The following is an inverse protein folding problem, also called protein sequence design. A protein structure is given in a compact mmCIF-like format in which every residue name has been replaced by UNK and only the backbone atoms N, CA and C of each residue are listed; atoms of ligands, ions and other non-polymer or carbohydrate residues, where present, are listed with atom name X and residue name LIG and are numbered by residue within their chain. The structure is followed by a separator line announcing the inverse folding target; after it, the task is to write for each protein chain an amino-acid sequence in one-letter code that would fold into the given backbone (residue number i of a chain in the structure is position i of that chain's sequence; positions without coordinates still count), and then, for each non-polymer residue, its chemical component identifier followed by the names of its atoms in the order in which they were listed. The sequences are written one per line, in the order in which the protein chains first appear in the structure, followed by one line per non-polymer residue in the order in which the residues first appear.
data_IF_467892842066
#
_entry.id   IF_467892842066
#
_cell.length_a   1.000
_cell.length_b   1.000
_cell.length_c   1.000
_cell.angle_alpha   90.00
_cell.angle_beta   90.00
_cell.angle_gamma   90.00
#
_symmetry.space_group_name_H-M   'P 1'
#
loop_
_entity.id
_entity.type
_entity.pdbx_description
1 polymer ?
#
# COMPACT_ATOMS: atom_id res chain seq x y z
N UNK A 1 -67.20 44.32 -16.65
CA UNK A 1 -67.40 45.59 -15.91
C UNK A 1 -66.79 45.38 -14.74
N UNK A 2 -65.16 46.24 -14.71
CA UNK A 2 -64.36 47.02 -14.83
C UNK A 2 -63.50 47.52 -14.19
N UNK A 3 -62.33 47.47 -14.41
CA UNK A 3 -60.76 48.00 -13.82
C UNK A 3 -61.19 49.59 -13.88
N UNK A 4 -60.47 50.49 -13.56
CA UNK A 4 -59.09 50.93 -13.51
C UNK A 4 -58.30 51.36 -12.21
N UNK A 5 -57.07 50.78 -12.03
CA UNK A 5 -56.00 51.07 -12.91
C UNK A 5 -55.71 53.24 -11.81
N UNK A 6 -54.81 53.46 -11.20
CA UNK A 6 -53.22 53.33 -11.19
C UNK A 6 -52.40 53.79 -10.07
N UNK A 7 -51.06 53.55 -10.09
CA UNK A 7 -49.68 54.17 -10.13
C UNK A 7 -49.33 54.30 -8.78
N UNK A 8 -48.18 54.38 -8.49
CA UNK A 8 -47.33 54.95 -8.60
C UNK A 8 -45.80 54.45 -7.64
N UNK A 9 -44.66 54.28 -8.82
CA UNK A 9 -43.59 53.87 -8.34
C UNK A 9 -42.83 54.84 -7.82
N UNK A 10 -41.36 54.05 -7.71
CA UNK A 10 -40.39 53.55 -7.13
C UNK A 10 -39.73 54.12 -6.21
N UNK A 11 -39.07 53.60 -5.14
CA UNK A 11 -38.02 54.05 -4.15
C UNK A 11 -37.11 52.77 -4.26
N UNK A 12 -36.02 53.49 -4.68
CA UNK A 12 -34.95 52.47 -5.07
C UNK A 12 -34.06 52.82 -3.46
N UNK A 13 -33.57 52.16 -2.40
CA UNK A 13 -32.31 52.28 -2.09
C UNK A 13 -31.88 51.23 -1.13
N UNK A 14 -30.59 50.35 -1.76
CA UNK A 14 -29.80 50.30 -0.68
C UNK A 14 -30.13 48.52 -0.25
N UNK A 15 -29.86 47.22 -0.98
CA UNK A 15 -29.69 46.17 -0.36
C UNK A 15 -28.13 46.09 0.34
N UNK A 16 -27.94 45.57 1.13
CA UNK A 16 -26.41 45.65 2.06
C UNK A 16 -25.35 44.87 0.61
N UNK A 17 -24.32 45.72 0.59
CA UNK A 17 -23.30 45.55 -0.04
C UNK A 17 -22.47 44.29 -0.16
N UNK A 18 -21.99 43.98 -1.20
CA UNK A 18 -21.13 42.39 -1.39
C UNK A 18 -19.97 42.46 -1.03
N UNK A 19 -19.38 43.59 0.24
CA UNK A 19 -18.00 43.55 0.85
C UNK A 19 -18.39 43.63 2.70
N UNK A 20 -18.81 42.53 2.44
CA UNK A 20 -18.44 41.68 3.93
C UNK A 20 -18.67 40.27 4.69
N UNK A 21 -17.82 39.15 3.24
CA UNK A 21 -17.86 37.66 3.79
C UNK A 21 -16.32 37.81 3.85
N UNK A 22 -15.72 38.63 4.27
CA UNK A 22 -13.94 38.33 4.68
C UNK A 22 -13.44 37.53 6.10
N UNK A 23 -13.16 36.06 5.80
CA UNK A 23 -12.70 35.54 6.98
C UNK A 23 -13.58 35.00 7.80
N UNK A 24 -14.52 33.92 7.40
CA UNK A 24 -14.55 33.08 8.26
C UNK A 24 -13.59 32.01 8.44
N UNK A 25 -12.29 32.11 9.18
CA UNK A 25 -10.89 31.56 8.87
C UNK A 25 -11.33 29.79 9.04
N UNK A 26 -10.75 29.60 7.73
CA UNK A 26 -11.06 28.05 7.69
C UNK A 26 -9.82 27.29 8.31
N UNK A 27 -10.38 26.70 9.43
CA UNK A 27 -9.66 26.14 10.75
C UNK A 27 -8.65 25.70 10.24
N UNK A 28 -7.29 25.47 10.82
CA UNK A 28 -6.55 24.30 10.46
C UNK A 28 -6.90 22.88 10.21
N UNK A 29 -6.51 22.60 8.64
CA UNK A 29 -7.00 21.11 8.25
C UNK A 29 -6.99 20.20 8.96
N UNK A 30 -8.04 19.52 9.44
CA UNK A 30 -8.25 18.65 10.09
C UNK A 30 -6.93 17.57 9.54
N UNK A 31 -5.78 16.95 11.02
CA UNK A 31 -5.09 15.94 10.29
C UNK A 31 -5.74 15.05 9.98
N UNK A 32 -5.25 15.37 8.28
CA UNK A 32 -5.50 14.05 7.25
C UNK A 32 -5.02 12.63 8.19
N UNK A 33 -6.05 11.70 8.52
CA UNK A 33 -6.08 10.49 9.30
C UNK A 33 -5.37 9.72 8.19
N UNK A 34 -4.36 9.51 8.96
CA UNK A 34 -2.72 8.49 8.00
C UNK A 34 -3.78 7.27 8.50
N UNK A 35 -4.27 6.36 7.18
CA UNK A 35 -4.31 5.55 7.36
C UNK A 35 -3.21 4.45 7.11
N UNK A 36 -2.64 3.83 8.06
CA UNK A 36 -1.70 3.03 8.29
C UNK A 36 -1.99 1.39 7.69
N UNK A 37 -0.99 0.71 6.41
CA UNK A 37 -1.11 -0.15 5.64
C UNK A 37 -0.41 -1.36 6.38
N UNK A 38 -0.83 -2.16 7.03
CA UNK A 38 -0.02 -3.30 7.66
C UNK A 38 -0.28 -4.64 7.08
N UNK A 39 0.92 -5.51 6.75
CA UNK A 39 0.85 -6.79 6.22
C UNK A 39 1.73 -7.54 7.57
N UNK A 40 1.34 -8.63 7.38
CA UNK A 40 2.09 -9.66 8.15
C UNK A 40 2.18 -10.82 7.16
N UNK A 41 3.56 -11.03 7.20
CA UNK A 41 4.54 -11.42 6.42
C UNK A 41 4.86 -13.13 6.63
N UNK A 42 4.87 -14.37 6.22
CA UNK A 42 5.72 -15.17 6.02
C UNK A 42 4.54 -16.33 6.93
N UNK A 43 3.58 -16.21 6.89
CA UNK A 43 2.56 -17.40 7.79
C UNK A 43 2.05 -18.57 7.25
N UNK A 44 2.46 -19.12 8.41
CA UNK A 44 2.82 -21.51 7.50
C UNK A 44 1.13 -21.64 8.07
N UNK A 45 0.86 -21.35 9.18
CA UNK A 45 -0.40 -21.77 10.00
C UNK A 45 -1.46 -20.91 10.01
N UNK A 46 -2.89 -21.65 9.97
CA UNK A 46 -4.59 -21.17 9.65
C UNK A 46 -4.38 -20.08 10.63
N UNK A 47 -4.40 -20.83 12.15
CA UNK A 47 -4.18 -20.17 13.08
C UNK A 47 -3.83 -18.67 13.06
N UNK A 48 -2.58 -18.35 12.41
CA UNK A 48 -1.96 -17.45 12.17
C UNK A 48 -2.52 -16.38 11.26
N UNK A 49 -3.40 -16.99 10.28
CA UNK A 49 -3.83 -16.06 8.98
C UNK A 49 -5.12 -15.87 9.66
N UNK A 50 -5.97 -16.46 10.71
CA UNK A 50 -7.24 -15.94 11.32
C UNK A 50 -6.81 -14.69 12.14
N UNK A 51 -5.95 -15.02 13.00
CA UNK A 51 -5.46 -14.06 13.96
C UNK A 51 -4.88 -12.35 13.35
N UNK A 52 -4.15 -12.44 12.24
CA UNK A 52 -3.44 -11.68 11.21
C UNK A 52 -4.92 -11.05 10.57
N UNK A 53 -5.78 -11.40 10.19
CA UNK A 53 -7.54 -10.80 9.29
C UNK A 53 -8.36 -9.96 10.54
N UNK A 54 -8.53 -10.60 12.01
CA UNK A 54 -9.34 -10.95 12.85
C UNK A 54 -8.14 -9.12 13.31
N UNK A 55 -7.19 -9.23 13.29
CA UNK A 55 -6.19 -7.88 14.12
C UNK A 55 -6.13 -7.15 12.86
N UNK A 56 -6.95 -6.82 11.71
CA UNK A 56 -7.03 -5.92 10.60
C UNK A 56 -6.08 -5.63 9.92
N UNK A 57 -5.27 -6.92 9.37
CA UNK A 57 -4.05 -6.56 8.37
C UNK A 57 -4.76 -6.58 7.52
N UNK A 58 -4.15 -5.17 6.46
CA UNK A 58 -4.64 -5.38 5.02
C UNK A 58 -4.26 -5.90 4.12
N UNK A 59 -2.75 -7.21 4.53
CA UNK A 59 -2.31 -7.94 3.54
C UNK A 59 -1.29 -9.16 4.34
N UNK A 60 -1.32 -9.99 3.86
CA UNK A 60 -0.55 -10.82 4.24
C UNK A 60 0.16 -12.06 3.62
N UNK A 61 1.67 -12.34 3.15
CA UNK A 61 2.36 -12.67 3.00
C UNK A 61 2.77 -14.39 2.88
N UNK A 62 2.80 -15.04 1.89
CA UNK A 62 3.15 -16.57 1.47
C UNK A 62 4.33 -16.51 0.97
N UNK A 63 5.25 -17.54 1.62
CA UNK A 63 6.93 -17.04 1.04
C UNK A 63 7.08 -18.42 0.46
N UNK A 64 7.78 -18.06 -0.75
CA UNK A 64 7.60 -19.19 -1.88
C UNK A 64 9.27 -19.07 -2.14
N UNK A 65 10.10 -18.75 -1.48
CA UNK A 65 11.54 -18.79 -1.01
C UNK A 65 12.11 -20.01 -0.67
N UNK A 66 12.65 -21.44 -1.17
CA UNK A 66 12.70 -22.53 -0.64
C UNK A 66 13.71 -22.13 0.84
N UNK A 67 14.70 -22.00 0.30
CA UNK A 67 15.66 -21.59 1.60
C UNK A 67 15.18 -21.04 3.07
N UNK A 68 14.16 -20.36 2.90
CA UNK A 68 13.50 -19.81 4.10
C UNK A 68 12.50 -20.92 4.79
N UNK A 69 12.75 -20.31 6.64
CA UNK A 69 12.44 -21.64 7.47
C UNK A 69 10.62 -21.09 7.50
N UNK A 70 10.07 -20.37 6.54
CA UNK A 70 9.07 -20.15 6.11
C UNK A 70 8.40 -20.47 4.87
N UNK A 71 8.99 -21.10 4.43
CA UNK A 71 8.45 -21.74 2.77
C UNK A 71 7.48 -22.41 2.93
N UNK A 72 6.12 -22.19 1.91
CA UNK A 72 5.02 -22.95 1.32
C UNK A 72 5.04 -23.50 -0.11
N UNK A 73 4.92 -24.35 -0.14
CA UNK A 73 4.53 -24.51 -1.72
C UNK A 73 3.36 -24.12 -1.97
N UNK A 74 2.90 -23.94 -3.04
CA UNK A 74 1.47 -22.91 -4.23
C UNK A 74 0.40 -24.19 -3.43
N UNK A 75 0.36 -25.07 -3.32
CA UNK A 75 -0.87 -25.94 -2.66
C UNK A 75 -0.99 -25.58 -1.48
N UNK A 76 -0.06 -25.81 -0.51
CA UNK A 76 -0.32 -25.25 1.09
C UNK A 76 -0.65 -23.54 0.98
N UNK A 77 -0.27 -22.70 0.27
CA UNK A 77 -0.19 -21.25 0.77
C UNK A 77 -1.49 -21.35 -0.06
N UNK A 78 -2.14 -21.71 -0.91
CA UNK A 78 -3.54 -21.86 -1.33
C UNK A 78 -4.50 -21.98 -0.34
N UNK A 79 -3.97 -23.68 0.53
CA UNK A 79 -4.87 -23.77 1.15
C UNK A 79 -4.88 -22.23 2.97
N UNK A 80 -3.75 -22.12 2.69
CA UNK A 80 -3.99 -21.31 3.68
C UNK A 80 -4.92 -20.23 3.72
N UNK A 81 -4.38 -19.51 2.29
CA UNK A 81 -5.20 -18.54 1.72
C UNK A 81 -6.62 -18.30 1.96
N UNK A 82 -6.75 -19.71 1.58
CA UNK A 82 -8.55 -19.95 1.71
C UNK A 82 -9.54 -19.07 2.81
N UNK A 83 -9.30 -19.18 3.93
CA UNK A 83 -9.87 -18.13 4.45
C UNK A 83 -9.81 -16.23 4.55
N UNK A 84 -8.66 -15.84 3.73
CA UNK A 84 -8.58 -15.05 3.73
C UNK A 84 -10.08 -14.48 3.10
N UNK A 85 -10.08 -12.67 3.63
CA UNK A 85 -10.99 -12.08 2.74
C UNK A 85 -10.74 -11.49 1.24
N UNK A 86 -11.78 -11.31 0.99
CA UNK A 86 -10.98 -10.30 -0.49
C UNK A 86 -10.89 -8.73 -0.18
N UNK A 87 -10.90 -8.65 0.83
CA UNK A 87 -10.49 -6.84 1.29
C UNK A 87 -8.99 -6.65 1.70
N UNK A 88 -8.13 -8.25 2.23
CA UNK A 88 -7.04 -8.42 2.61
C UNK A 88 -6.36 -8.79 1.42
N UNK A 89 -5.43 -8.04 1.17
CA UNK A 89 -4.76 -8.53 -0.26
C UNK A 89 -3.77 -10.08 0.48
N UNK A 90 -3.69 -11.11 -0.43
CA UNK A 90 -2.85 -11.78 -0.97
C UNK A 90 -1.56 -11.44 -1.54
N UNK A 91 -0.43 -11.70 -0.29
CA UNK A 91 1.13 -11.22 -1.22
C UNK A 91 2.21 -12.87 -1.34
N UNK A 92 2.26 -13.26 -2.86
CA UNK A 92 3.28 -13.68 -2.94
C UNK A 92 5.02 -13.40 -2.78
N UNK A 93 5.70 -13.82 -1.78
CA UNK A 93 6.60 -13.80 -1.20
C UNK A 93 8.02 -14.60 -2.03
N UNK A 94 8.75 -14.04 -2.89
CA UNK A 94 9.68 -14.69 -3.30
C UNK A 94 11.30 -13.74 -3.16
N UNK A 95 12.42 -14.20 -3.02
CA UNK A 95 13.65 -13.34 -2.90
C UNK A 95 13.85 -12.84 -4.10
N UNK A 96 14.54 -13.74 -5.12
CA UNK A 96 15.24 -13.22 -6.28
C UNK A 96 14.54 -14.40 -7.47
N UNK A 97 13.04 -14.58 -7.55
CA UNK A 97 12.97 -15.41 -8.62
C UNK A 97 13.25 -15.19 -10.07
N UNK A 98 13.60 -16.30 -10.65
CA UNK A 98 13.67 -16.65 -12.34
C UNK A 98 11.49 -16.82 -13.31
N UNK A 99 11.69 -16.61 -14.12
CA UNK A 99 10.45 -16.15 -14.70
C UNK A 99 9.57 -17.72 -14.15
N UNK A 100 10.56 -18.71 -14.42
CA UNK A 100 9.94 -20.48 -14.57
C UNK A 100 9.58 -20.60 -12.84
N UNK A 101 10.43 -20.29 -11.79
CA UNK A 101 9.92 -20.39 -10.44
C UNK A 101 8.45 -19.57 -10.12
N UNK A 102 8.37 -17.92 -10.63
CA UNK A 102 7.15 -17.68 -10.78
C UNK A 102 5.90 -17.80 -11.05
N UNK A 103 6.46 -18.23 -12.45
CA UNK A 103 5.11 -19.56 -13.09
C UNK A 103 4.42 -20.59 -12.70
N UNK A 104 5.30 -21.57 -11.78
CA UNK A 104 4.95 -22.24 -10.97
C UNK A 104 4.35 -21.77 -9.85
N UNK A 105 4.40 -21.33 -9.41
CA UNK A 105 3.74 -20.24 -8.12
C UNK A 105 2.07 -20.15 -8.56
N UNK A 106 2.14 -19.20 -10.14
CA UNK A 106 0.99 -18.68 -9.98
C UNK A 106 0.22 -19.98 -10.56
N UNK A 107 0.68 -21.25 -11.36
CA UNK A 107 -0.03 -22.07 -11.40
C UNK A 107 -0.68 -23.38 -9.93
N UNK A 108 -0.47 -22.87 -9.23
CA UNK A 108 -0.81 -23.30 -7.72
C UNK A 108 -1.54 -22.29 -6.66
N UNK A 109 -1.41 -20.86 -7.35
CA UNK A 109 -1.33 -19.87 -6.13
C UNK A 109 -1.86 -18.58 -7.08
N UNK A 110 -3.11 -17.89 -6.41
CA UNK A 110 -3.56 -16.81 -6.83
C UNK A 110 -3.38 -15.72 -6.08
N UNK A 111 -2.49 -14.90 -6.14
CA UNK A 111 -1.84 -13.77 -5.28
C UNK A 111 -2.30 -12.39 -6.07
N UNK A 112 -2.61 -11.25 -5.14
CA UNK A 112 -2.98 -10.37 -5.68
C UNK A 112 -2.02 -9.39 -5.75
N UNK A 113 -0.75 -9.50 -5.89
CA UNK A 113 0.78 -8.84 -6.09
C UNK A 113 1.70 -9.96 -5.62
N UNK A 114 3.15 -9.18 -5.90
CA UNK A 114 4.39 -10.64 -6.04
C UNK A 114 5.20 -9.36 -5.69
N UNK A 115 5.52 -9.97 -4.28
CA UNK A 115 7.12 -9.14 -3.72
C UNK A 115 8.00 -10.01 -3.88
N UNK A 116 9.28 -9.34 -4.39
CA UNK A 116 10.89 -9.75 -4.89
C UNK A 116 11.69 -8.44 -4.72
N UNK A 117 13.05 -8.67 -4.87
CA UNK A 117 13.63 -8.22 -4.72
C UNK A 117 13.66 -7.06 -6.12
N UNK A 118 13.85 -5.53 -6.40
CA UNK A 118 13.50 -4.78 -7.01
C UNK A 118 13.89 -4.53 -8.51
N UNK A 119 15.32 -5.19 -8.66
CA UNK A 119 15.82 -5.72 -10.27
C UNK A 119 15.25 -7.02 -10.41
N UNK A 120 14.91 -8.22 -9.71
CA UNK A 120 14.52 -9.29 -10.40
C UNK A 120 12.99 -9.20 -10.84
N UNK A 121 12.39 -8.26 -9.93
CA UNK A 121 10.67 -8.19 -10.35
C UNK A 121 11.28 -7.18 -11.48
N UNK A 122 11.49 -6.48 -11.81
CA UNK A 122 11.20 -5.61 -12.88
C UNK A 122 11.89 -6.11 -14.33
N UNK A 123 12.58 -7.36 -14.35
CA UNK A 123 12.67 -8.12 -15.28
C UNK A 123 11.49 -9.11 -15.67
N UNK A 124 10.79 -9.59 -14.78
CA UNK A 124 9.44 -10.54 -14.68
C UNK A 124 8.16 -10.00 -15.60
N UNK A 125 7.46 -11.42 -16.25
CA UNK A 125 6.08 -10.91 -16.64
C UNK A 125 5.08 -11.54 -15.88
N UNK A 126 4.18 -10.19 -15.42
CA UNK A 126 3.07 -10.68 -14.09
C UNK A 126 2.07 -10.37 -15.50
N UNK A 127 0.77 -11.38 -14.66
CA UNK A 127 -0.41 -10.93 -15.33
C UNK A 127 -0.77 -9.55 -14.84
N UNK A 128 -1.58 -8.96 -15.57
CA UNK A 128 -2.18 -7.57 -15.86
C UNK A 128 -2.88 -7.20 -14.24
N UNK A 129 -3.70 -8.17 -13.55
CA UNK A 129 -3.95 -8.12 -12.07
C UNK A 129 -3.70 -8.36 -11.22
N UNK A 130 -1.98 -8.90 -11.27
CA UNK A 130 -0.92 -9.02 -10.20
C UNK A 130 -0.32 -7.98 -9.95
N UNK A 131 -0.56 -7.06 -8.75
CA UNK A 131 0.35 -6.21 -8.86
C UNK A 131 1.65 -6.19 -8.36
N UNK A 132 3.00 -5.34 -8.64
CA UNK A 132 4.35 -5.50 -8.36
C UNK A 132 4.58 -4.96 -6.57
N UNK A 133 5.11 -5.57 -6.23
CA UNK A 133 5.78 -5.01 -4.80
C UNK A 133 6.92 -5.07 -4.50
N UNK A 134 7.76 -4.01 -5.40
CA UNK A 134 9.69 -4.40 -5.05
C UNK A 134 9.79 -4.07 -3.96
N UNK A 135 10.89 -5.11 -4.02
CA UNK A 135 11.63 -4.53 -2.24
C UNK A 135 13.20 -4.46 -3.02
N UNK A 136 13.27 -2.74 -1.72
CA UNK A 136 14.41 -2.20 -1.86
C UNK A 136 15.08 -2.47 -0.31
N UNK A 137 16.62 -2.86 -0.71
CA UNK A 137 17.28 -3.54 0.61
C UNK A 137 18.41 -2.16 1.04
N UNK A 138 18.02 -2.10 2.08
CA UNK A 138 19.61 -1.09 3.03
C UNK A 138 20.35 -1.63 2.97
N UNK A 139 21.54 -0.94 2.25
CA UNK A 139 22.32 -0.91 1.95
C UNK A 139 24.04 0.25 1.60
N UNK A 140 25.04 0.47 2.41
CA UNK A 140 25.60 1.97 2.24
C UNK A 140 25.67 2.24 0.27
N UNK A 141 25.54 1.75 -0.69
CA UNK A 141 25.56 2.42 -1.63
C UNK A 141 23.89 2.79 -2.38
N UNK A 142 23.16 2.65 -1.32
CA UNK A 142 21.39 2.52 -1.89
C UNK A 142 21.07 4.20 -1.55
N UNK A 143 21.00 4.38 -3.08
CA UNK A 143 21.05 6.14 -3.16
C UNK A 143 19.38 6.42 -3.20
N UNK A 144 18.94 7.38 -2.17
CA UNK A 144 17.61 7.98 -1.85
C UNK A 144 17.19 9.28 -3.02
N UNK A 145 18.38 9.50 -3.77
CA UNK A 145 18.07 10.95 -4.91
C UNK A 145 17.78 10.63 -6.09
N UNK A 146 18.52 9.27 -6.58
CA UNK A 146 18.17 9.02 -8.41
C UNK A 146 17.79 8.10 -8.60
N UNK A 147 15.70 7.31 -7.79
CA UNK A 147 15.24 6.72 -7.49
C UNK A 147 14.02 6.47 -8.27
N UNK A 148 13.26 6.00 -9.49
CA UNK A 148 11.89 6.20 -9.03
C UNK A 148 11.67 4.66 -8.77
N UNK A 149 11.29 5.15 -7.29
CA UNK A 149 10.31 3.92 -7.12
C UNK A 149 9.03 3.73 -7.37
N UNK A 150 8.62 2.94 -7.83
CA UNK A 150 7.62 2.04 -7.91
C UNK A 150 6.92 2.04 -6.53
N UNK A 151 5.38 1.90 -6.45
CA UNK A 151 4.68 3.03 -5.37
C UNK A 151 3.42 1.56 -5.81
N UNK A 152 3.17 1.13 -4.69
CA UNK A 152 4.15 0.95 -3.31
C UNK A 152 5.11 0.04 -3.44
N UNK A 153 5.79 0.02 -2.57
CA UNK A 153 7.60 -0.08 -2.14
C UNK A 153 7.87 -0.76 -1.49
N UNK A 154 8.61 -2.08 -1.10
CA UNK A 154 8.70 -2.52 0.90
C UNK A 154 10.29 -1.83 0.58
N UNK A 155 10.72 -1.11 1.95
CA UNK A 155 11.82 -0.90 2.33
C UNK A 155 12.31 -1.82 4.03
N UNK A 156 13.58 -2.37 3.72
CA UNK A 156 14.35 -3.40 4.72
C UNK A 156 15.48 -3.60 4.68
N UNK A 157 16.38 -4.01 6.14
CA UNK A 157 17.67 -3.89 5.74
C UNK A 157 18.53 -4.65 4.44
N UNK A 158 19.32 -4.84 4.36
CA UNK A 158 20.44 -5.40 3.66
C UNK A 158 20.05 -7.46 3.21
N UNK A 159 20.11 -7.52 4.77
CA UNK A 159 19.46 -9.23 4.33
C UNK A 159 18.22 -9.44 5.30
N UNK A 160 17.51 -9.79 4.74
CA UNK A 160 15.75 -10.32 4.89
C UNK A 160 16.21 -11.78 6.02
N UNK A 161 14.75 -11.61 6.95
CA UNK A 161 14.79 -12.01 8.31
C UNK A 161 15.94 -12.26 9.10
N UNK A 162 16.67 -11.33 9.47
CA UNK A 162 17.66 -10.88 10.49
C UNK A 162 16.80 -10.13 11.98
N UNK A 163 16.03 -10.00 11.78
CA UNK A 163 15.44 -9.17 13.37
C UNK A 163 16.14 -7.88 12.81
N UNK A 164 16.63 -7.24 11.82
CA UNK A 164 17.43 -6.29 12.09
C UNK A 164 16.17 -4.90 11.04
N UNK A 165 16.33 -3.48 11.59
CA UNK A 165 15.94 -2.37 11.23
C UNK A 165 16.86 -1.63 9.87
N UNK A 166 16.29 -1.12 9.12
CA UNK A 166 16.79 -0.28 8.02
C UNK A 166 17.18 0.95 8.97
N UNK A 167 18.33 1.93 8.05
CA UNK A 167 18.39 3.04 8.20
C UNK A 167 16.81 3.72 8.41
N UNK A 168 16.54 4.26 9.60
CA UNK A 168 15.49 4.77 9.82
C UNK A 168 15.28 6.60 9.32
N UNK A 169 16.66 7.09 9.28
CA UNK A 169 16.97 8.08 8.08
C UNK A 169 16.58 8.54 6.80
N UNK A 170 16.96 6.86 6.62
CA UNK A 170 16.48 6.64 5.01
C UNK A 170 15.44 6.10 4.72
N UNK A 171 14.85 5.96 5.16
CA UNK A 171 12.91 5.40 5.60
C UNK A 171 12.68 6.57 5.74
N UNK A 172 12.72 7.13 6.51
CA UNK A 172 11.87 9.01 6.40
C UNK A 172 12.13 9.77 5.17
N UNK A 173 13.55 9.73 4.62
CA UNK A 173 13.87 9.98 3.12
C UNK A 173 12.50 9.30 2.14
N UNK A 174 12.37 8.62 1.88
CA UNK A 174 11.72 7.80 1.08
C UNK A 174 10.55 7.48 1.39
N UNK A 175 10.43 8.14 2.38
CA UNK A 175 8.34 7.99 2.79
C UNK A 175 8.10 9.14 2.73
N UNK A 176 8.84 10.79 2.76
CA UNK A 176 8.16 11.24 2.31
C UNK A 176 7.83 11.33 0.48
N UNK A 177 8.56 10.89 -0.64
CA UNK A 177 8.70 10.38 -1.31
C UNK A 177 7.50 9.11 -2.15
N UNK A 178 7.39 8.53 -1.44
CA UNK A 178 6.41 7.32 -2.26
C UNK A 178 5.60 6.63 -1.26
N UNK A 179 4.98 5.93 -0.81
CA UNK A 179 3.87 4.96 -0.36
C UNK A 179 4.93 3.85 0.04
N UNK A 180 5.53 3.73 1.31
CA UNK A 180 7.02 2.91 1.78
C UNK A 180 6.25 2.09 2.70
N UNK A 181 6.43 0.53 2.70
CA UNK A 181 5.93 -0.40 3.32
C UNK A 181 7.48 -0.44 4.06
N UNK A 182 7.39 -0.27 5.74
CA UNK A 182 9.16 -1.07 6.75
C UNK A 182 8.40 -1.50 6.79
N UNK A 183 9.80 -2.86 6.38
CA UNK A 183 10.36 -3.92 7.27
C UNK A 183 11.51 -4.59 7.71
N UNK A 184 12.00 -5.52 8.50
CA UNK A 184 13.01 -6.12 9.29
C UNK A 184 12.87 -5.62 10.91
N UNK A 185 12.87 -6.66 11.34
CA UNK A 185 12.82 -6.25 12.83
C UNK A 185 11.94 -5.34 13.78
N UNK A 186 10.68 -5.07 13.04
CA UNK A 186 9.76 -3.84 13.43
C UNK A 186 8.99 -4.58 14.51
#
# INVERSE_FOLDING_TARGET
MGRPADRHGPDARCGPTRADRRHAGRGPPEKAAVSLFVKICGVTRHDAVEAAVEAGADAIGFNFHPPSPRFLSPQRATALAGPVPGHVQRVAVMLRPQQAEWDEVLEGFRPDSLQADADCLAELRLPEDVGRLPVYRDHERFDTGNFSIEIPCLFESAVSGKGRPPSWERAALLARRARVMLAGGL
#
